data_IF_263635113752
#
_entry.id   IF_263635113752
#
_cell.length_a   1.000
_cell.length_b   1.000
_cell.length_c   1.000
_cell.angle_alpha   90.00
_cell.angle_beta   90.00
_cell.angle_gamma   90.00
#
_symmetry.space_group_name_H-M   'P 1'
#
loop_
_entity.id
_entity.type
_entity.pdbx_description
1 polymer ?
#
# COMPACT_ATOMS: atom_id res chain seq x y z
N UNK A 1 -17.46 -5.30 -25.51
CA UNK A 1 -16.44 -4.87 -24.97
C UNK A 1 -15.89 -3.59 -23.94
N UNK A 2 -16.74 -2.74 -24.39
CA UNK A 2 -16.79 -1.27 -23.45
C UNK A 2 -17.22 -1.75 -21.73
N UNK A 3 -18.22 -2.32 -21.76
CA UNK A 3 -18.74 -2.61 -20.79
C UNK A 3 -18.28 -3.57 -19.69
N UNK A 4 -17.21 -4.51 -20.18
CA UNK A 4 -16.60 -5.07 -19.49
C UNK A 4 -15.23 -4.54 -18.96
N UNK A 5 -14.25 -4.04 -20.08
CA UNK A 5 -13.31 -3.19 -19.49
C UNK A 5 -13.40 -2.04 -18.57
N UNK A 6 -15.16 -1.38 -18.64
CA UNK A 6 -15.39 -0.16 -17.12
C UNK A 6 -15.62 -1.08 -15.75
N UNK A 7 -15.98 -2.64 -15.97
CA UNK A 7 -16.14 -3.25 -14.80
C UNK A 7 -15.05 -3.82 -14.07
N UNK A 8 -13.87 -4.62 -15.09
CA UNK A 8 -12.71 -4.34 -14.48
C UNK A 8 -11.71 -3.38 -13.80
N UNK A 9 -12.16 -2.22 -14.70
CA UNK A 9 -11.40 -0.92 -13.67
C UNK A 9 -12.00 -0.80 -12.50
N UNK A 10 -13.11 -0.66 -12.52
CA UNK A 10 -13.54 -0.46 -11.22
C UNK A 10 -13.74 -1.12 -10.11
N UNK A 11 -13.98 -2.79 -10.42
CA UNK A 11 -13.04 -4.04 -9.16
C UNK A 11 -11.87 -3.50 -9.09
N UNK A 12 -11.10 -3.29 -10.01
CA UNK A 12 -9.39 -3.06 -9.40
C UNK A 12 -9.35 -2.25 -8.20
N UNK A 13 -9.98 -0.62 -9.14
CA UNK A 13 -10.00 -0.03 -7.58
C UNK A 13 -10.41 0.09 -6.52
N UNK A 14 -12.00 -0.31 -7.05
CA UNK A 14 -12.65 -0.57 -5.66
C UNK A 14 -11.93 -1.49 -4.27
N UNK A 15 -11.11 -2.98 -5.26
CA UNK A 15 -10.45 -3.44 -4.21
C UNK A 15 -9.05 -3.43 -3.73
N UNK A 16 -8.43 -2.12 -5.03
CA UNK A 16 -7.43 -1.71 -4.29
C UNK A 16 -7.64 -0.60 -3.12
N UNK A 17 -8.17 0.20 -2.78
CA UNK A 17 -9.42 1.04 -1.75
C UNK A 17 -9.74 0.36 -0.74
N UNK A 18 -10.30 -1.32 -0.97
CA UNK A 18 -10.79 -1.93 0.24
C UNK A 18 -9.64 -2.39 0.67
N UNK A 19 -8.49 -3.28 -0.38
CA UNK A 19 -7.28 -3.91 0.56
C UNK A 19 -6.21 -2.41 1.60
N UNK A 20 -6.51 -1.31 0.93
CA UNK A 20 -5.81 -0.08 1.28
C UNK A 20 -6.80 0.42 2.70
N UNK A 21 -7.86 0.63 2.42
CA UNK A 21 -8.86 1.10 3.84
C UNK A 21 -8.33 -0.29 4.94
N UNK A 22 -8.41 -1.36 4.58
CA UNK A 22 -8.40 -2.51 5.44
C UNK A 22 -7.05 -2.78 6.22
N UNK A 23 -5.79 -2.05 5.21
CA UNK A 23 -4.22 -2.14 6.00
C UNK A 23 -4.28 -1.13 7.10
N UNK A 24 -4.84 0.20 6.52
CA UNK A 24 -4.80 1.20 7.26
C UNK A 24 -5.23 1.08 8.39
N UNK A 25 -6.84 0.15 8.74
CA UNK A 25 -7.39 -0.06 9.72
C UNK A 25 -6.64 -0.93 11.12
N UNK A 26 -6.21 -1.69 10.00
CA UNK A 26 -4.85 -2.62 10.86
C UNK A 26 -3.54 -2.25 10.90
N UNK A 27 -3.27 -0.90 10.86
CA UNK A 27 -1.86 -0.58 11.06
C UNK A 27 -2.07 0.71 11.73
N UNK A 28 -3.33 0.99 12.51
CA UNK A 28 -2.91 2.71 12.70
C UNK A 28 -3.58 2.11 14.07
N UNK A 29 -2.34 2.78 15.26
CA UNK A 29 -2.59 1.94 16.73
C UNK A 29 -3.10 3.46 17.51
N UNK A 30 -2.49 4.43 17.24
CA UNK A 30 -2.28 5.70 18.12
C UNK A 30 -3.54 6.82 17.14
N UNK A 31 -3.41 6.79 15.89
CA UNK A 31 -4.48 7.81 14.42
C UNK A 31 -5.62 7.16 14.25
N UNK A 32 -5.89 5.55 15.08
CA UNK A 32 -7.09 5.13 14.90
C UNK A 32 -8.55 5.98 14.64
N UNK A 33 -9.35 6.45 13.62
CA UNK A 33 -10.32 7.19 12.90
C UNK A 33 -11.03 6.75 13.87
N UNK A 34 -12.19 7.75 14.44
CA UNK A 34 -13.39 7.26 15.89
C UNK A 34 -14.46 6.48 14.86
N UNK A 35 -14.23 5.78 14.50
CA UNK A 35 -15.95 4.98 13.62
C UNK A 35 -16.87 5.31 14.27
N UNK A 36 -17.48 5.45 15.10
CA UNK A 36 -18.87 5.98 15.26
C UNK A 36 -18.58 7.34 16.51
N UNK A 37 -18.46 8.39 15.47
CA UNK A 37 -18.37 9.69 15.70
C UNK A 37 -19.24 10.29 15.28
N UNK A 38 -20.54 10.67 15.87
CA UNK A 38 -20.52 11.42 17.29
C UNK A 38 -21.22 10.77 18.38
N UNK A 39 -22.09 9.39 18.05
CA UNK A 39 -22.47 7.99 18.83
C UNK A 39 -21.32 7.53 20.20
N UNK A 40 -20.06 7.84 19.41
CA UNK A 40 -19.08 6.98 20.57
C UNK A 40 -17.73 7.21 20.21
N UNK A 41 -17.02 7.48 21.07
CA UNK A 41 -15.79 7.47 20.77
C UNK A 41 -14.40 6.24 20.82
N UNK A 42 -15.33 5.18 20.57
CA UNK A 42 -14.60 4.15 20.10
C UNK A 42 -13.95 4.13 19.19
N UNK A 43 -12.38 3.84 18.97
CA UNK A 43 -11.50 3.77 17.71
C UNK A 43 -10.57 2.66 18.51
N UNK A 44 -10.69 1.61 17.23
CA UNK A 44 -10.17 0.92 17.19
C UNK A 44 -8.31 1.15 17.15
N UNK A 45 -8.04 0.96 18.28
CA UNK A 45 -6.40 0.69 18.27
C UNK A 45 -6.12 -0.86 18.15
N UNK A 46 -4.88 -0.83 16.70
CA UNK A 46 -4.79 -2.32 16.59
C UNK A 46 -3.82 -2.01 17.17
N UNK A 47 -3.13 -3.45 17.37
CA UNK A 47 -2.05 -4.15 18.27
C UNK A 47 -0.39 -3.92 17.18
N UNK A 48 -0.69 -3.68 15.39
CA UNK A 48 0.21 -3.41 14.98
C UNK A 48 0.07 -2.06 14.62
N UNK A 49 1.85 -1.14 14.80
CA UNK A 49 1.82 0.57 14.19
C UNK A 49 2.45 0.13 12.90
N UNK A 50 2.40 0.94 12.02
CA UNK A 50 2.93 0.91 10.51
C UNK A 50 3.75 2.40 10.85
N UNK A 51 3.48 3.41 12.24
CA UNK A 51 4.59 4.31 12.49
C UNK A 51 5.51 4.38 13.75
N UNK A 52 5.04 3.24 14.49
CA UNK A 52 6.10 3.06 15.71
C UNK A 52 6.63 1.67 15.54
N UNK A 53 8.03 1.90 15.03
CA UNK A 53 9.15 1.43 15.03
C UNK A 53 9.13 -0.30 16.26
N UNK A 54 8.87 0.71 17.34
CA UNK A 54 8.10 -0.76 18.17
C UNK A 54 7.08 -2.07 18.12
N UNK A 55 6.20 -1.14 17.50
CA UNK A 55 4.96 -2.36 16.73
C UNK A 55 5.08 -2.72 15.69
N UNK A 56 5.88 -3.60 15.20
CA UNK A 56 6.17 -4.08 13.54
C UNK A 56 6.21 -2.84 12.69
N UNK A 57 6.21 -1.64 12.59
CA UNK A 57 6.15 -0.23 11.39
C UNK A 57 7.56 -0.81 10.19
N UNK A 58 8.77 -0.87 10.99
CA UNK A 58 9.87 -1.59 10.16
C UNK A 58 9.42 -2.75 9.45
N UNK A 59 9.08 -3.58 9.85
CA UNK A 59 8.65 -5.16 9.35
C UNK A 59 7.31 -5.17 8.08
N UNK A 60 6.62 -4.10 8.37
CA UNK A 60 5.17 -3.71 7.70
C UNK A 60 5.54 -2.64 6.39
N UNK A 61 6.54 -1.75 6.74
CA UNK A 61 6.95 -1.05 5.40
C UNK A 61 8.11 -2.23 4.63
N UNK A 62 8.74 -3.21 5.21
CA UNK A 62 9.72 -3.85 3.96
C UNK A 62 8.40 -4.92 3.77
N UNK A 63 7.50 -4.86 4.59
CA UNK A 63 6.31 -6.16 3.94
C UNK A 63 5.96 -5.56 2.72
N UNK A 64 5.38 -3.97 2.54
CA UNK A 64 4.72 -3.67 1.49
C UNK A 64 5.58 -2.91 0.63
N UNK A 65 6.87 -2.89 0.40
CA UNK A 65 7.55 -2.67 -0.76
C UNK A 65 8.00 -3.83 -1.32
N UNK A 66 8.43 -4.97 -0.48
CA UNK A 66 8.06 -6.44 -0.94
C UNK A 66 7.10 -7.21 -1.72
N UNK A 67 6.02 -6.82 -1.56
CA UNK A 67 5.42 -6.95 -1.82
C UNK A 67 4.84 -5.95 -3.61
N UNK A 68 4.92 -5.17 -3.59
CA UNK A 68 4.98 -4.50 -4.53
C UNK A 68 6.02 -4.65 -5.47
N UNK A 69 6.92 -4.94 -5.15
CA UNK A 69 8.29 -5.44 -6.23
C UNK A 69 7.82 -6.83 -6.63
N UNK A 70 6.97 -7.76 -6.19
CA UNK A 70 6.99 -8.86 -6.25
C UNK A 70 5.64 -8.59 -7.18
N UNK A 71 4.69 -8.15 -7.01
CA UNK A 71 3.62 -8.15 -7.89
C UNK A 71 3.96 -7.53 -8.78
N UNK A 72 5.12 -6.12 -8.94
CA UNK A 72 5.74 -5.72 -10.21
C UNK A 72 6.59 -6.76 -11.02
N UNK A 73 7.18 -7.51 -10.56
CA UNK A 73 7.82 -8.97 -11.22
C UNK A 73 6.75 -10.12 -11.96
N UNK A 74 6.07 -10.18 -11.12
CA UNK A 74 4.70 -11.13 -11.57
C UNK A 74 4.10 -10.52 -12.48
N UNK A 75 3.68 -8.91 -12.70
CA UNK A 75 3.32 -8.21 -13.45
C UNK A 75 3.78 -8.07 -15.10
N UNK A 76 5.34 -7.65 -15.02
CA UNK A 76 5.98 -7.86 -16.20
C UNK A 76 6.05 -8.98 -16.61
N UNK A 77 6.41 -9.95 -15.78
CA UNK A 77 6.38 -11.80 -16.76
C UNK A 77 5.18 -12.08 -17.34
N UNK A 78 3.50 -11.80 -17.17
CA UNK A 78 2.43 -11.78 -17.31
C UNK A 78 2.20 -11.47 -18.48
N UNK A 79 2.85 -9.91 -18.71
CA UNK A 79 2.80 -8.86 -19.79
C UNK A 79 3.45 -9.05 -20.82
N UNK A 80 2.69 -9.46 -22.18
CA UNK A 80 3.44 -9.62 -23.19
C UNK A 80 3.88 -8.04 -24.05
N UNK A 81 3.44 -7.42 -23.79
CA UNK A 81 3.33 -5.82 -24.53
C UNK A 81 4.05 -5.21 -23.56
N UNK A 82 5.70 -4.67 -24.40
CA UNK A 82 6.83 -4.00 -23.72
C UNK A 82 6.06 -2.32 -22.78
N UNK A 83 5.35 -1.99 -24.23
CA UNK A 83 4.31 -1.01 -23.55
C UNK A 83 3.96 -1.14 -22.27
N UNK A 84 3.28 -2.05 -22.31
CA UNK A 84 2.66 -2.56 -20.60
C UNK A 84 3.65 -2.27 -19.19
N UNK A 85 4.76 -2.96 -19.50
CA UNK A 85 5.73 -3.47 -18.84
C UNK A 85 6.38 -1.96 -18.09
N UNK A 86 6.31 -1.26 -19.14
CA UNK A 86 7.41 0.13 -19.30
C UNK A 86 6.06 1.07 -18.46
N UNK A 87 5.11 0.90 -18.44
CA UNK A 87 3.80 1.63 -17.37
C UNK A 87 3.92 1.09 -16.29
N UNK A 88 3.88 -0.03 -15.79
CA UNK A 88 4.03 -0.75 -14.30
C UNK A 88 5.38 -0.24 -13.93
N UNK A 89 6.42 -0.38 -14.62
CA UNK A 89 7.39 -0.23 -13.80
C UNK A 89 8.09 1.48 -13.57
N UNK A 90 7.27 2.10 -14.74
CA UNK A 90 6.92 3.49 -14.20
C UNK A 90 5.97 4.14 -12.95
N UNK A 91 4.89 3.17 -12.96
CA UNK A 91 4.45 3.33 -11.59
C UNK A 91 4.98 2.85 -10.38
N UNK A 92 5.43 2.18 -10.62
CA UNK A 92 6.38 1.37 -9.37
C UNK A 92 7.62 2.11 -9.14
N UNK A 93 8.00 2.96 -10.03
CA UNK A 93 9.45 3.51 -9.52
C UNK A 93 9.49 4.48 -8.63
N UNK A 94 8.54 5.48 -8.23
CA UNK A 94 8.43 6.29 -6.99
C UNK A 94 8.07 5.52 -5.50
N UNK A 95 8.29 4.46 -5.76
CA UNK A 95 7.83 3.32 -4.19
C UNK A 95 9.42 2.53 -4.51
N UNK A 96 9.83 2.63 -5.49
CA UNK A 96 11.45 1.43 -5.76
C UNK A 96 12.29 2.64 -5.46
N UNK A 97 13.15 3.32 -6.47
CA UNK A 97 13.89 4.36 -6.02
C UNK A 97 14.26 4.79 -5.20
N UNK A 98 13.06 5.24 -4.15
CA UNK A 98 13.87 6.23 -2.90
C UNK A 98 14.16 5.07 -1.88
N UNK A 99 13.56 3.80 -1.60
CA UNK A 99 14.21 2.37 -1.01
C UNK A 99 15.51 1.55 -1.76
N UNK A 100 15.82 1.89 -2.85
CA UNK A 100 16.83 1.65 -3.54
C UNK A 100 18.17 2.61 -3.26
N UNK A 101 17.58 3.76 -2.82
CA UNK A 101 18.89 5.19 -2.39
C UNK A 101 18.78 5.36 -1.00
N UNK A 102 18.22 5.09 -0.16
CA UNK A 102 17.94 5.44 1.42
C UNK A 102 18.98 3.82 1.96
N UNK A 103 18.41 2.63 1.19
CA UNK A 103 18.87 1.41 1.98
C UNK A 103 18.20 0.87 3.29
N UNK A 104 16.60 1.64 3.08
CA UNK A 104 16.08 1.77 4.51
C UNK A 104 14.58 2.33 4.02
N UNK A 105 12.92 2.01 4.34
CA UNK A 105 12.05 2.65 4.53
C UNK A 105 12.09 3.33 5.42
N UNK A 106 13.02 3.59 6.13
CA UNK A 106 13.04 4.96 7.04
C UNK A 106 12.94 6.10 6.80
N UNK A 107 13.37 6.31 5.75
CA UNK A 107 13.61 7.50 5.06
C UNK A 107 12.76 8.37 4.23
N UNK A 108 11.08 7.75 4.14
CA UNK A 108 9.90 7.94 3.85
C UNK A 108 9.93 8.62 5.32
N UNK A 109 10.00 8.23 6.46
CA UNK A 109 9.16 8.51 7.57
C UNK A 109 10.00 9.92 8.63
N UNK A 110 11.23 9.97 8.19
CA UNK A 110 11.92 10.93 8.75
C UNK A 110 11.80 12.41 8.85
N UNK A 111 11.08 13.07 8.70
CA UNK A 111 10.24 14.63 8.64
C UNK A 111 9.17 14.36 9.72
N UNK A 112 9.51 13.72 11.16
CA UNK A 112 8.81 14.49 12.26
C UNK A 112 9.18 14.41 13.52
#
# INVERSE_FOLDING_TARGET
>A
MAIWRRSVILRTFAGAGLLHALADFLTHHDDARRQFWPASEWAFRSPVSYWDARFYGTAFGMFGVALVVMLTVILCWRLRRWRDRVLVLAVAAPLIVPVLMTGSPHGLHGMS
#
